data_IF_176795413334
#
_entry.id   IF_176795413334
#
_cell.length_a   1.000
_cell.length_b   1.000
_cell.length_c   1.000
_cell.angle_alpha   90.00
_cell.angle_beta   90.00
_cell.angle_gamma   90.00
#
_symmetry.space_group_name_H-M   'P 1'
#
loop_
_entity.id
_entity.type
_entity.pdbx_description
1 polymer ?
#
# COMPACT_ATOMS: atom_id res chain seq x y z
N UNK A 1 -6.06 -27.65 -13.49
CA UNK A 1 -5.05 -26.70 -14.00
C UNK A 1 -4.96 -25.83 -12.69
N UNK A 2 -3.59 -25.70 -12.24
CA UNK A 2 -3.01 -25.43 -10.51
C UNK A 2 -2.97 -24.01 -10.45
N UNK A 3 -4.08 -23.19 -9.63
CA UNK A 3 -4.39 -22.01 -9.18
C UNK A 3 -3.10 -21.61 -8.16
N UNK A 4 -1.46 -21.94 -8.03
CA UNK A 4 -0.89 -21.98 -7.16
C UNK A 4 -0.06 -20.66 -7.89
N UNK A 5 -0.97 -19.74 -8.29
CA UNK A 5 -0.17 -18.02 -8.62
C UNK A 5 -1.16 -16.77 -7.83
N UNK A 6 -1.44 -17.29 -6.95
CA UNK A 6 -2.36 -16.29 -6.00
C UNK A 6 -1.76 -15.85 -4.84
N UNK A 7 -1.11 -14.73 -5.42
CA UNK A 7 -0.27 -13.89 -4.33
C UNK A 7 0.93 -14.24 -3.25
N UNK A 8 1.36 -13.14 -3.13
CA UNK A 8 2.78 -13.81 -2.05
C UNK A 8 1.82 -13.52 -0.59
N UNK A 9 2.06 -14.92 0.16
CA UNK A 9 1.81 -15.11 1.39
C UNK A 9 2.35 -14.12 2.00
N UNK A 10 1.06 -12.82 2.79
CA UNK A 10 1.76 -11.85 3.53
C UNK A 10 2.41 -12.68 4.98
N UNK A 11 3.69 -12.25 5.64
CA UNK A 11 3.80 -12.22 6.53
C UNK A 11 2.78 -12.06 7.66
N UNK A 12 2.73 -12.97 8.75
CA UNK A 12 2.37 -12.72 10.03
C UNK A 12 2.48 -11.14 10.69
N UNK A 13 3.72 -10.44 10.78
CA UNK A 13 3.80 -9.22 11.21
C UNK A 13 3.40 -8.06 9.41
N UNK A 14 3.28 -8.38 8.82
CA UNK A 14 2.73 -7.51 7.63
C UNK A 14 1.20 -7.93 7.79
N UNK A 15 0.87 -8.44 8.36
CA UNK A 15 -1.19 -8.97 8.44
C UNK A 15 -1.19 -7.68 9.66
N UNK A 16 -0.31 -8.06 10.82
CA UNK A 16 -0.31 -7.25 11.78
C UNK A 16 -0.28 -5.64 11.62
N UNK A 17 0.42 -5.40 10.79
CA UNK A 17 0.69 -3.96 10.53
C UNK A 17 0.04 -3.67 9.68
N UNK A 18 -1.20 -4.10 8.81
CA UNK A 18 -2.09 -3.84 7.88
C UNK A 18 -3.23 -3.36 8.77
N UNK A 19 -3.76 -4.67 10.20
CA UNK A 19 -4.56 -4.11 10.98
C UNK A 19 -4.41 -2.90 11.75
N UNK A 20 -2.97 -3.03 12.27
CA UNK A 20 -2.85 -1.72 12.76
C UNK A 20 -2.93 -0.33 11.89
N UNK A 21 -2.97 -0.68 10.85
CA UNK A 21 -2.78 1.20 10.05
C UNK A 21 -4.73 0.96 9.46
N UNK A 22 -5.66 -0.06 9.92
CA UNK A 22 -6.93 -0.23 9.12
C UNK A 22 -7.80 -0.21 10.81
N UNK A 23 -7.50 -0.14 11.88
CA UNK A 23 -8.29 -0.05 13.20
C UNK A 23 -7.59 0.36 14.82
N UNK A 24 -6.08 0.86 14.27
CA UNK A 24 -5.70 1.39 15.00
C UNK A 24 -5.20 0.72 16.15
N UNK A 25 -5.40 -0.48 16.23
CA UNK A 25 -4.71 -1.55 16.98
C UNK A 25 -3.83 -2.76 16.39
N UNK A 26 -2.85 -2.98 16.99
CA UNK A 26 -1.96 -4.25 16.51
C UNK A 26 -2.16 -5.52 17.17
N UNK A 27 -2.66 -6.43 16.36
CA UNK A 27 -2.91 -7.53 17.38
C UNK A 27 -1.65 -8.24 17.26
N UNK A 28 -1.90 -9.47 18.17
CA UNK A 28 -0.19 -10.06 18.70
C UNK A 28 -0.45 -11.16 17.77
N UNK A 29 1.14 -11.05 17.20
CA UNK A 29 1.62 -12.16 15.75
C UNK A 29 0.64 -13.73 16.41
N UNK A 30 0.57 -14.09 17.74
CA UNK A 30 -0.13 -15.55 17.88
C UNK A 30 -1.36 -15.29 17.65
N UNK A 31 -2.38 -14.13 18.10
CA UNK A 31 -3.28 -14.00 17.68
C UNK A 31 -3.62 -14.11 16.37
N UNK A 32 -3.04 -13.36 15.29
CA UNK A 32 -2.81 -13.17 14.10
C UNK A 32 -2.90 -15.02 13.71
N UNK A 33 -2.14 -15.46 14.21
CA UNK A 33 -1.72 -17.11 13.51
C UNK A 33 -3.11 -17.89 13.75
N UNK A 34 -3.72 -17.66 15.56
CA UNK A 34 -4.84 -18.16 15.33
C UNK A 34 -5.95 -18.12 14.60
N UNK A 35 -6.46 -16.72 14.53
CA UNK A 35 -7.50 -16.64 13.54
C UNK A 35 -7.16 -17.09 12.15
N UNK A 36 -5.75 -17.40 11.45
CA UNK A 36 -5.49 -17.75 10.43
C UNK A 36 -5.46 -18.96 10.54
N UNK A 37 -5.39 -19.92 11.68
CA UNK A 37 -5.18 -21.72 11.85
C UNK A 37 -6.70 -21.48 12.09
N UNK A 38 -7.82 -20.59 12.43
CA UNK A 38 -8.99 -20.85 12.99
C UNK A 38 -10.03 -21.37 11.81
N UNK A 39 -10.07 -20.09 10.75
CA UNK A 39 -10.74 -20.05 10.05
C UNK A 39 -9.79 -20.14 8.03
N UNK A 40 -9.85 -20.94 7.35
CA UNK A 40 -9.41 -21.35 6.56
C UNK A 40 -10.11 -19.99 5.45
N UNK A 41 -9.16 -18.11 5.65
CA UNK A 41 -9.87 -18.01 4.94
C UNK A 41 -10.26 -17.64 2.71
N UNK A 42 -11.22 -17.36 2.67
CA UNK A 42 -11.79 -17.49 1.76
C UNK A 42 -10.91 -17.30 0.62
N UNK A 43 -10.91 -18.09 -0.15
CA UNK A 43 -9.56 -18.77 -1.36
C UNK A 43 -9.76 -17.52 -2.16
N UNK A 44 -10.55 -16.05 -2.46
CA UNK A 44 -10.38 -15.32 -3.21
C UNK A 44 -9.49 -13.64 -3.18
N UNK A 45 -7.89 -13.75 -2.84
CA UNK A 45 -7.93 -12.94 -2.96
C UNK A 45 -7.86 -11.85 -4.08
N UNK A 46 -8.62 -11.11 -3.78
CA UNK A 46 -9.19 -10.18 -5.01
C UNK A 46 -7.79 -9.20 -5.09
N UNK A 47 -7.76 -9.35 -6.55
CA UNK A 47 -6.57 -8.45 -7.05
C UNK A 47 -7.25 -7.29 -7.61
N UNK A 48 -7.72 -6.15 -5.92
CA UNK A 48 -7.47 -5.36 -6.25
C UNK A 48 -7.05 -4.61 -7.43
N UNK A 49 -5.63 -4.34 -7.47
CA UNK A 49 -5.05 -3.95 -8.97
C UNK A 49 -4.54 -4.87 -9.69
N UNK A 50 -4.10 -4.84 -10.97
CA UNK A 50 -3.52 -5.71 -11.99
C UNK A 50 -1.82 -5.44 -11.62
N UNK A 51 -0.69 -6.28 -12.04
CA UNK A 51 0.23 -6.35 -12.09
C UNK A 51 0.97 -4.76 -12.84
N UNK A 52 1.96 -4.44 -11.95
CA UNK A 52 2.20 -3.17 -12.65
C UNK A 52 2.44 -2.38 -13.91
N UNK A 53 3.12 -3.71 -14.58
CA UNK A 53 3.10 -3.45 -16.15
C UNK A 53 1.83 -3.95 -17.16
N UNK A 54 0.88 -4.25 -16.28
CA UNK A 54 -0.55 -4.45 -17.35
C UNK A 54 -1.58 -2.99 -16.98
N UNK A 55 -1.03 -2.13 -16.06
CA UNK A 55 -1.48 -1.09 -16.04
C UNK A 55 -1.34 -0.35 -16.91
N UNK A 56 -1.54 0.27 -18.13
CA UNK A 56 -1.29 1.09 -19.18
C UNK A 56 -1.10 2.70 -18.62
N UNK A 57 -1.69 3.24 -17.50
CA UNK A 57 -1.24 4.56 -17.02
C UNK A 57 -0.55 4.55 -16.26
N UNK A 58 0.43 5.44 -16.52
CA UNK A 58 1.44 5.73 -15.53
C UNK A 58 1.13 6.98 -14.23
N UNK A 59 0.08 7.15 -14.39
CA UNK A 59 -0.88 7.82 -13.01
C UNK A 59 -1.55 6.86 -12.27
N UNK A 60 -1.87 5.70 -13.06
CA UNK A 60 -2.89 4.51 -12.55
C UNK A 60 -1.47 3.98 -11.58
N UNK A 61 -0.20 3.56 -12.27
CA UNK A 61 1.07 2.56 -11.71
C UNK A 61 1.03 3.25 -10.17
N UNK A 62 1.22 4.67 -10.10
CA UNK A 62 1.36 5.12 -9.00
C UNK A 62 0.40 5.38 -7.85
N UNK A 63 -0.73 5.47 -8.80
CA UNK A 63 -2.21 5.83 -7.61
C UNK A 63 -2.01 4.21 -6.69
N UNK A 64 -1.64 2.91 -8.17
CA UNK A 64 -1.95 2.01 -7.12
C UNK A 64 -0.62 1.72 -5.85
N UNK A 65 0.73 1.95 -6.17
CA UNK A 65 1.57 1.67 -5.23
C UNK A 65 1.23 2.67 -4.20
N UNK A 66 0.57 3.95 -4.30
CA UNK A 66 0.67 4.70 -2.89
C UNK A 66 -0.33 4.39 -2.03
N UNK A 67 -1.93 3.80 -3.09
CA UNK A 67 -2.57 3.28 -2.28
C UNK A 67 -2.57 1.81 -0.92
N UNK A 68 -1.88 1.09 -1.59
CA UNK A 68 -1.44 0.01 -1.20
C UNK A 68 -0.25 0.46 0.08
N UNK A 69 0.60 1.55 -0.19
CA UNK A 69 1.58 1.72 1.05
C UNK A 69 0.44 2.43 2.14
N UNK A 70 -0.46 3.62 1.47
CA UNK A 70 -1.43 3.88 3.10
C UNK A 70 -2.66 2.93 3.40
N UNK A 71 -2.85 1.93 2.84
CA UNK A 71 -3.36 0.58 3.54
C UNK A 71 -2.41 -0.42 4.51
N UNK A 72 -0.96 0.43 4.29
CA UNK A 72 0.11 -0.11 5.66
C UNK A 72 0.63 -1.37 5.20
N UNK A 73 0.57 -1.85 3.98
CA UNK A 73 1.28 -2.67 3.59
C UNK A 73 2.66 -2.61 3.30
N UNK A 74 3.69 -3.24 3.67
CA UNK A 74 5.08 -3.50 3.14
C UNK A 74 5.54 -3.63 2.50
N UNK A 75 6.56 -2.68 1.86
CA UNK A 75 6.81 -2.55 0.75
C UNK A 75 7.24 -3.66 -0.51
N UNK A 76 7.99 -4.31 0.62
CA UNK A 76 8.65 -5.69 -0.11
C UNK A 76 6.86 -6.50 -0.60
N UNK A 77 6.11 -6.51 0.34
CA UNK A 77 4.78 -7.05 -0.07
C UNK A 77 4.06 -6.35 -1.51
N UNK A 78 4.53 -5.28 -1.79
CA UNK A 78 3.88 -4.36 -2.63
C UNK A 78 4.52 -4.63 -3.80
N UNK A 79 5.87 -4.93 -3.77
CA UNK A 79 6.79 -5.24 -5.14
C UNK A 79 6.38 -6.95 -5.37
N UNK A 80 6.09 -7.48 -4.55
CA UNK A 80 5.50 -8.70 -5.07
C UNK A 80 4.31 -9.04 -5.41
N UNK A 81 3.47 -8.20 -4.96
CA UNK A 81 2.06 -8.20 -5.38
C UNK A 81 1.88 -7.31 -6.80
N UNK A 82 2.68 -6.17 -7.13
CA UNK A 82 2.67 -5.89 -8.78
C UNK A 82 3.30 -6.03 -9.49
N UNK A 83 4.45 -7.44 -8.71
CA UNK A 83 5.26 -7.70 -9.41
C UNK A 83 6.28 -6.74 -10.41
N UNK A 84 6.64 -6.59 -9.25
CA UNK A 84 7.97 -5.81 -9.57
C UNK A 84 9.10 -5.40 -8.60
N UNK A 85 10.12 -4.64 -8.48
CA UNK A 85 11.11 -5.11 -7.87
C UNK A 85 11.26 -3.70 -6.55
N UNK A 86 11.60 -3.97 -5.25
CA UNK A 86 11.48 -3.03 -4.16
C UNK A 86 11.84 -1.46 -4.53
N UNK A 87 12.98 -1.28 -5.22
CA UNK A 87 13.54 0.20 -5.75
C UNK A 87 12.91 0.71 -6.86
N UNK A 88 11.30 -0.06 -7.44
CA UNK A 88 10.62 0.99 -8.32
C UNK A 88 9.69 1.18 -7.49
N UNK A 89 9.28 0.34 -6.67
CA UNK A 89 8.35 0.87 -5.07
C UNK A 89 8.66 1.88 -4.83
N UNK A 90 9.96 2.10 -3.85
CA UNK A 90 10.75 3.35 -3.22
C UNK A 90 10.95 4.42 -4.11
N UNK A 91 11.17 4.13 -5.33
CA UNK A 91 11.53 5.26 -6.38
C UNK A 91 9.99 6.02 -6.51
N UNK A 92 8.79 5.42 -6.79
CA UNK A 92 7.76 5.60 -7.02
C UNK A 92 7.41 6.72 -5.66
N UNK A 93 7.47 6.06 -4.34
CA UNK A 93 6.90 6.74 -3.46
C UNK A 93 7.64 8.12 -2.98
N UNK A 94 9.19 8.06 -3.01
CA UNK A 94 9.71 9.16 -3.31
C UNK A 94 9.33 10.36 -3.74
N UNK A 95 9.15 9.86 -5.17
CA UNK A 95 8.97 10.66 -6.41
C UNK A 95 7.50 11.31 -6.09
N UNK A 96 6.87 10.75 -5.77
CA UNK A 96 4.92 11.18 -4.92
C UNK A 96 5.52 12.18 -4.09
N UNK A 97 6.22 11.70 -2.69
CA UNK A 97 6.47 13.21 -1.91
C UNK A 97 7.10 13.73 -2.18
N UNK A 98 8.16 13.94 -3.55
CA UNK A 98 8.87 14.77 -3.98
C UNK A 98 7.47 15.89 -4.18
N UNK A 99 6.81 15.52 -5.32
CA UNK A 99 5.34 16.07 -6.20
C UNK A 99 4.22 16.30 -5.11
N UNK A 100 4.20 15.93 -4.19
CA UNK A 100 3.70 16.09 -3.16
C UNK A 100 3.95 17.63 -2.36
N UNK A 101 5.33 17.61 -2.48
CA UNK A 101 6.56 18.87 -1.53
C UNK A 101 6.45 20.26 -2.28
N UNK A 102 6.24 19.78 -3.80
CA UNK A 102 6.21 20.92 -4.84
C UNK A 102 4.68 21.28 -4.62
N UNK A 103 3.64 20.48 -4.70
CA UNK A 103 2.27 20.85 -5.04
C UNK A 103 1.91 22.07 -3.71
N UNK A 104 2.60 21.09 -2.59
CA UNK A 104 2.49 22.20 -1.41
C UNK A 104 3.38 23.70 -1.27
N UNK A 105 4.10 24.11 -1.84
CA UNK A 105 5.45 24.82 -1.89
C UNK A 105 4.54 26.05 -2.85
N UNK A 106 3.70 25.70 -4.06
CA UNK A 106 3.15 26.39 -4.78
C UNK A 106 1.90 26.89 -4.43
N UNK A 107 1.28 26.10 -3.13
CA UNK A 107 0.13 26.75 -2.65
C UNK A 107 0.20 27.76 -1.17
N UNK A 108 1.57 27.44 -0.93
CA UNK A 108 1.70 28.32 0.12
C UNK A 108 2.41 30.17 -0.63
N UNK A 109 2.50 30.49 -1.84
CA UNK A 109 2.13 31.49 -2.15
C UNK A 109 0.60 32.13 -1.70
N UNK A 110 -0.43 31.51 -1.18
CA UNK A 110 -1.55 32.07 -1.10
C UNK A 110 -2.26 31.52 0.43
N UNK A 111 -2.11 30.73 1.29
CA UNK A 111 -1.95 30.89 2.46
C UNK A 111 -0.99 30.04 3.19
N UNK A 112 -1.55 31.23 4.92
CA UNK A 112 -0.04 30.77 5.85
C UNK A 112 -1.36 29.77 6.56
N UNK A 113 -0.77 28.97 7.36
CA UNK A 113 -0.97 27.68 8.33
C UNK A 113 -2.21 26.90 8.23
N UNK A 114 -1.33 25.56 7.96
CA UNK A 114 -2.46 24.83 8.58
C UNK A 114 -2.15 23.67 8.73
N UNK A 115 -1.45 22.74 9.56
CA UNK A 115 -1.35 21.44 10.47
C UNK A 115 -0.86 19.67 9.47
N UNK A 116 0.43 19.96 10.12
CA UNK A 116 1.23 18.83 9.42
C UNK A 116 0.44 17.31 10.09
N UNK A 117 -0.98 17.71 9.25
CA UNK A 117 -1.39 16.17 9.36
C UNK A 117 -0.71 15.22 7.79
N UNK A 118 -0.59 14.09 8.01
CA UNK A 118 0.24 12.86 7.17
C UNK A 118 -0.65 12.62 6.02
N UNK A 119 -1.43 13.42 5.44
CA UNK A 119 -2.36 13.29 4.35
C UNK A 119 -1.57 13.41 3.05
N UNK A 120 -1.72 12.18 2.28
CA UNK A 120 -1.13 12.39 0.81
C UNK A 120 -1.84 13.19 -0.12
N UNK A 121 -1.23 14.16 -0.43
CA UNK A 121 -2.24 14.94 -1.72
C UNK A 121 -1.99 14.48 -2.85
N UNK A 122 -1.52 13.29 -2.96
CA UNK A 122 -1.79 12.24 -4.38
C UNK A 122 -3.40 11.74 -4.50
N UNK A 123 -4.18 11.25 -3.33
CA UNK A 123 -5.10 10.72 -3.14
C UNK A 123 -5.72 11.82 -2.76
N UNK A 124 -6.31 12.95 -3.71
CA UNK A 124 -7.33 14.21 -3.22
C UNK A 124 -8.53 13.01 -2.80
N UNK A 125 -8.84 13.15 -1.54
CA UNK A 125 -10.14 12.73 -0.80
C UNK A 125 -9.64 13.89 0.59
#
# INVERSE_FOLDING_TARGET
MDLKVEHPALNLNEIARICFVRTGRRPHLATVRAVLDEEPLPIKAFTRFPPYREIPDGRGRRKAVVALHYEGWANKSIGRYLRVDRSTVRRVLRDGWRRARRASRTKSAGVRGAIRGRVCPVLGV
#
